data_IF_477069782906
#
_entry.id   IF_477069782906
#
_cell.length_a   1.000
_cell.length_b   1.000
_cell.length_c   1.000
_cell.angle_alpha   90.00
_cell.angle_beta   90.00
_cell.angle_gamma   90.00
#
_symmetry.space_group_name_H-M   'P 1'
#
loop_
_entity.id
_entity.type
_entity.pdbx_description
1 polymer ?
#
# COMPACT_ATOMS: atom_id res chain seq x y z
N UNK A 1 19.81 -2.59 18.58
CA UNK A 1 18.76 -3.97 17.96
C UNK A 1 19.47 -3.44 16.46
N UNK A 2 19.18 -4.45 15.77
CA UNK A 2 18.88 -4.61 14.49
C UNK A 2 17.78 -4.36 13.57
N UNK A 3 17.70 -3.16 12.71
CA UNK A 3 16.17 -3.05 12.09
C UNK A 3 15.42 -4.56 12.02
N UNK A 4 14.40 -4.85 12.16
CA UNK A 4 14.03 -6.38 11.49
C UNK A 4 13.66 -6.06 10.28
N UNK A 5 13.34 -4.99 9.37
CA UNK A 5 13.50 -4.74 7.95
C UNK A 5 14.27 -3.61 7.63
N UNK A 6 14.82 -3.66 6.54
CA UNK A 6 15.37 -2.09 6.36
C UNK A 6 14.99 -1.98 5.22
N UNK A 7 14.45 -0.65 4.37
CA UNK A 7 13.89 -0.38 3.17
C UNK A 7 15.05 0.80 2.34
N UNK A 8 14.32 0.83 1.14
CA UNK A 8 14.99 1.64 -0.07
C UNK A 8 13.32 2.30 -0.52
N UNK A 9 13.12 3.81 -0.43
CA UNK A 9 12.28 4.64 -1.15
C UNK A 9 12.19 4.91 -1.73
N UNK A 10 11.02 5.25 -2.91
CA UNK A 10 10.89 6.45 -3.72
C UNK A 10 9.80 7.05 -3.34
N UNK A 11 9.68 8.37 -4.21
CA UNK A 11 8.13 8.85 -4.31
C UNK A 11 7.84 9.84 -5.03
N UNK A 12 6.98 10.06 -5.83
CA UNK A 12 6.52 11.19 -6.74
C UNK A 12 5.23 11.54 -6.07
N UNK A 13 4.58 13.08 -6.95
CA UNK A 13 3.63 13.32 -7.20
C UNK A 13 3.29 14.36 -8.10
N UNK A 14 1.80 14.52 -8.69
CA UNK A 14 1.85 15.72 -9.51
C UNK A 14 0.37 16.00 -9.35
N UNK A 15 -0.13 17.32 -9.65
CA UNK A 15 -1.22 17.32 -9.54
C UNK A 15 -2.56 17.53 -10.60
N UNK A 16 -1.80 16.33 -11.63
CA UNK A 16 -2.39 16.34 -13.06
C UNK A 16 -2.75 17.69 -13.84
N UNK A 17 -3.53 17.54 -15.19
CA UNK A 17 -3.42 18.47 -15.79
C UNK A 17 -4.74 19.27 -15.91
N UNK A 18 -6.13 18.10 -14.96
CA UNK A 18 -7.31 19.25 -14.58
C UNK A 18 -7.38 19.59 -13.30
N UNK A 19 -6.90 19.50 -12.41
CA UNK A 19 -7.05 20.07 -11.02
C UNK A 19 -6.13 21.43 -11.03
N UNK A 20 -6.39 22.43 -10.49
CA UNK A 20 -5.96 23.38 -10.23
C UNK A 20 -4.71 23.38 -8.76
N UNK A 21 -5.54 22.64 -8.00
CA UNK A 21 -4.79 21.90 -6.79
C UNK A 21 -4.54 20.84 -6.71
N UNK A 22 -3.30 20.44 -5.72
CA UNK A 22 -2.74 18.67 -5.23
C UNK A 22 -3.18 18.56 -4.03
N UNK A 23 -4.78 18.03 -4.24
CA UNK A 23 -4.76 17.84 -2.44
C UNK A 23 -4.74 16.50 -1.91
N UNK A 24 -3.60 15.33 -3.04
CA UNK A 24 -3.20 14.32 -2.17
C UNK A 24 -1.87 15.08 -1.33
N UNK A 25 -1.86 14.24 -0.31
CA UNK A 25 -0.55 14.24 0.76
C UNK A 25 0.51 12.77 1.05
N UNK A 26 1.07 12.31 0.98
CA UNK A 26 1.83 11.44 1.58
C UNK A 26 3.08 11.63 2.25
N UNK A 27 3.36 10.06 2.88
CA UNK A 27 4.53 10.20 3.62
C UNK A 27 5.30 8.32 3.56
N UNK A 28 6.16 9.40 2.85
CA UNK A 28 7.45 8.21 2.32
C UNK A 28 9.12 8.08 3.07
N UNK A 29 8.43 7.78 4.65
CA UNK A 29 9.81 7.77 5.52
C UNK A 29 9.58 6.39 6.62
N UNK A 30 10.75 5.91 6.53
CA UNK A 30 10.42 4.66 7.63
C UNK A 30 10.28 4.85 8.89
N UNK A 31 9.34 4.11 9.71
CA UNK A 31 8.54 3.11 9.04
C UNK A 31 7.18 3.03 8.69
N UNK A 32 6.91 4.56 7.89
CA UNK A 32 5.89 4.87 7.95
C UNK A 32 5.71 4.79 6.18
N UNK A 33 5.21 4.60 5.30
CA UNK A 33 5.04 4.71 3.98
C UNK A 33 3.24 5.15 3.42
N UNK A 34 2.44 5.75 3.44
CA UNK A 34 1.28 6.30 3.64
C UNK A 34 0.79 7.93 2.05
N UNK A 35 -0.09 6.91 1.46
CA UNK A 35 -0.62 8.55 0.49
C UNK A 35 -2.06 8.35 1.04
N UNK A 36 -2.62 9.79 1.00
CA UNK A 36 -4.03 10.27 1.35
C UNK A 36 -4.25 10.83 0.41
N UNK A 37 -5.97 10.55 -0.01
CA UNK A 37 -6.37 11.72 -1.32
C UNK A 37 -7.20 12.75 -0.92
N UNK A 38 -7.37 13.96 -0.43
CA UNK A 38 -8.10 14.84 0.08
C UNK A 38 -8.90 15.23 -1.01
N UNK A 39 -10.18 15.13 -0.50
CA UNK A 39 -11.84 15.60 -1.20
C UNK A 39 -12.26 16.75 -0.11
N UNK A 40 -13.01 17.78 -0.87
CA UNK A 40 -14.37 18.34 0.02
C UNK A 40 -14.24 19.78 -0.37
N UNK A 41 -13.60 19.73 -1.98
CA UNK A 41 -13.47 20.88 -2.80
C UNK A 41 -12.70 22.20 -2.09
N UNK A 42 -11.36 22.81 -2.84
CA UNK A 42 -10.95 24.09 -2.67
C UNK A 42 -9.34 23.18 -1.56
N UNK A 43 -9.28 24.29 -0.63
CA UNK A 43 -8.44 23.99 -0.05
C UNK A 43 -9.02 22.79 1.52
N UNK A 44 -10.15 22.18 1.62
CA UNK A 44 -10.54 21.22 2.51
C UNK A 44 -10.00 20.35 2.42
N UNK A 45 -9.85 19.49 1.27
CA UNK A 45 -9.15 18.24 0.69
C UNK A 45 -7.63 17.66 0.83
N UNK A 46 -6.72 19.20 0.81
CA UNK A 46 -5.60 19.41 0.68
C UNK A 46 -5.40 19.48 2.70
N UNK A 47 -6.16 20.13 3.38
CA UNK A 47 -5.94 20.01 4.51
C UNK A 47 -6.24 19.26 5.01
N UNK A 48 -7.31 17.87 4.80
CA UNK A 48 -7.32 16.85 5.39
C UNK A 48 -6.34 15.61 5.52
N UNK A 49 -6.11 16.04 4.31
CA UNK A 49 -5.12 14.77 3.18
C UNK A 49 -3.37 15.16 4.35
N UNK A 50 -3.26 16.55 4.32
CA UNK A 50 -1.76 16.83 5.10
C UNK A 50 -2.19 16.52 6.60
N UNK A 51 -3.23 16.48 7.57
CA UNK A 51 -3.40 16.22 8.88
C UNK A 51 -3.56 14.95 9.19
N UNK A 52 -3.97 14.14 8.03
CA UNK A 52 -3.75 12.75 8.31
C UNK A 52 -2.33 12.12 8.38
N UNK A 53 -1.43 12.64 7.29
CA UNK A 53 -0.33 12.69 6.89
C UNK A 53 0.61 13.48 8.59
N UNK A 54 0.36 14.34 8.93
CA UNK A 54 0.95 14.66 9.99
C UNK A 54 0.70 14.21 11.92
N UNK A 55 -0.14 13.22 12.04
CA UNK A 55 -0.40 12.72 12.63
C UNK A 55 0.47 11.22 12.48
N UNK A 56 0.33 10.53 11.43
CA UNK A 56 1.55 9.73 11.40
C UNK A 56 3.02 9.81 11.28
N UNK A 57 3.67 11.29 10.73
CA UNK A 57 4.75 11.48 10.46
C UNK A 57 5.61 11.31 12.46
N UNK A 58 4.86 11.69 13.17
CA UNK A 58 5.20 11.30 14.32
C UNK A 58 6.05 10.19 14.56
N UNK A 59 5.71 9.10 13.94
CA UNK A 59 6.50 8.30 14.31
C UNK A 59 7.38 7.85 13.42
N UNK A 60 7.86 8.74 12.80
CA UNK A 60 9.26 8.55 11.55
C UNK A 60 10.50 8.61 12.92
N UNK A 61 11.87 7.73 12.29
CA UNK A 61 12.53 7.26 12.79
C UNK A 61 12.44 6.35 13.90
N UNK A 62 11.36 5.53 13.97
CA UNK A 62 11.05 3.97 14.49
C UNK A 62 11.04 2.93 13.98
N UNK A 63 11.66 2.14 14.83
CA UNK A 63 11.71 0.42 13.92
C UNK A 63 10.96 0.16 13.14
N UNK A 64 9.93 0.43 13.79
CA UNK A 64 8.70 -0.60 14.01
C UNK A 64 7.66 0.32 14.44
N UNK A 65 6.10 -0.44 14.06
CA UNK A 65 5.16 0.25 14.95
C UNK A 65 4.05 -1.03 15.35
N UNK A 66 3.27 -0.69 16.13
CA UNK A 66 2.23 -2.08 16.82
C UNK A 66 1.04 -1.41 16.07
N UNK A 67 -0.56 -2.40 16.01
CA UNK A 67 -1.68 -2.41 15.22
C UNK A 67 -2.18 -0.82 16.15
N UNK A 68 -1.57 -0.90 17.60
CA UNK A 68 -2.37 0.41 18.20
C UNK A 68 -1.59 1.44 17.75
N UNK A 69 -0.36 1.12 17.81
CA UNK A 69 0.38 3.13 17.23
C UNK A 69 -0.85 3.21 15.87
N UNK A 70 -0.43 2.44 14.93
CA UNK A 70 -1.53 3.07 13.58
C UNK A 70 -2.87 3.18 14.64
N UNK A 71 -3.93 2.87 14.89
CA UNK A 71 -5.06 3.27 15.02
C UNK A 71 -4.91 4.09 16.17
N UNK A 72 -4.35 4.40 17.05
CA UNK A 72 -3.81 5.75 17.28
C UNK A 72 -3.66 6.88 16.80
N UNK A 73 -2.63 7.15 15.75
CA UNK A 73 -2.93 7.84 14.89
C UNK A 73 -3.78 7.79 13.70
N UNK A 74 -4.22 7.15 13.51
CA UNK A 74 -5.79 7.15 12.51
C UNK A 74 -6.90 7.56 13.88
N UNK A 75 -7.20 7.31 14.12
CA UNK A 75 -7.94 8.48 15.45
C UNK A 75 -7.67 10.11 15.88
N UNK A 76 -6.51 9.96 16.01
CA UNK A 76 -5.98 11.75 15.64
C UNK A 76 -6.52 12.03 14.84
N UNK A 77 -5.82 11.43 13.46
CA UNK A 77 -6.25 11.93 12.16
C UNK A 77 -7.87 12.21 11.81
N UNK A 78 -8.90 11.55 12.61
CA UNK A 78 -10.18 11.31 12.19
C UNK A 78 -10.70 12.55 13.32
N UNK A 79 -9.71 13.27 14.08
CA UNK A 79 -9.99 13.95 15.30
C UNK A 79 -9.94 15.45 14.23
N UNK A 80 -9.04 15.71 13.49
CA UNK A 80 -8.49 16.63 13.37
C UNK A 80 -9.14 16.78 11.98
N UNK A 81 -9.57 15.78 11.54
CA UNK A 81 -9.92 16.32 10.23
C UNK A 81 -11.87 16.68 10.11
N UNK A 82 -12.28 15.81 11.24
CA UNK A 82 -13.68 16.37 12.03
C UNK A 82 -13.75 17.87 12.41
N UNK A 83 -12.51 18.49 13.03
CA UNK A 83 -12.00 19.84 13.59
C UNK A 83 -12.41 20.45 12.42
N UNK A 84 -11.61 20.78 11.19
CA UNK A 84 -11.51 21.23 9.73
C UNK A 84 -13.18 21.32 9.34
N UNK A 85 -14.01 20.34 9.25
CA UNK A 85 -15.45 20.20 9.16
C UNK A 85 -16.26 21.08 9.82
N UNK A 86 -16.26 21.10 10.97
CA UNK A 86 -16.61 21.91 11.88
C UNK A 86 -16.59 23.58 11.70
N UNK A 87 -14.88 23.98 11.64
CA UNK A 87 -14.68 24.84 11.64
C UNK A 87 -14.73 25.80 10.48
N UNK A 88 -15.20 25.12 8.88
CA UNK A 88 -15.01 25.82 7.60
C UNK A 88 -16.65 25.68 7.27
N UNK A 89 -16.65 26.20 5.70
CA UNK A 89 -17.67 25.78 5.29
C UNK A 89 -18.21 24.55 4.27
N UNK A 90 -17.43 23.23 4.41
CA UNK A 90 -17.16 22.33 3.59
C UNK A 90 -17.10 21.23 4.18
N UNK A 91 -17.38 19.88 3.67
CA UNK A 91 -17.08 18.90 4.29
C UNK A 91 -15.42 18.57 3.90
N UNK A 92 -14.19 18.48 4.66
CA UNK A 92 -13.20 17.93 4.68
C UNK A 92 -13.24 16.72 4.78
N UNK A 93 -12.64 15.72 3.74
CA UNK A 93 -12.43 14.52 3.62
C UNK A 93 -11.20 13.76 3.44
N UNK A 94 -10.52 13.23 3.57
CA UNK A 94 -9.47 12.12 2.49
C UNK A 94 -9.45 10.41 2.94
N UNK A 95 -8.45 10.10 1.81
CA UNK A 95 -8.87 8.28 1.60
C UNK A 95 -7.57 8.70 2.93
N UNK A 96 -6.83 6.88 2.80
CA UNK A 96 -5.34 6.76 3.32
C UNK A 96 -5.14 5.23 3.24
N UNK A 97 -3.88 4.90 1.95
CA UNK A 97 -3.72 3.69 2.36
C UNK A 97 -2.29 3.66 2.14
N UNK A 98 -1.71 2.51 2.48
CA UNK A 98 -0.19 2.35 2.90
C UNK A 98 0.27 1.27 3.60
N UNK A 99 1.18 1.15 4.18
CA UNK A 99 2.24 0.19 4.56
C UNK A 99 3.02 0.80 5.71
N UNK A 100 3.09 0.09 7.10
CA UNK A 100 4.28 0.29 8.15
C UNK A 100 4.94 -0.66 8.02
N UNK A 101 5.99 -0.29 8.89
CA UNK A 101 6.91 -1.98 8.92
C UNK A 101 6.66 -1.82 10.34
N UNK A 102 6.27 -3.10 10.45
CA UNK A 102 5.53 -3.95 11.72
C UNK A 102 6.69 -4.84 12.30
N UNK A 103 6.94 -5.38 13.69
CA UNK A 103 7.71 -6.39 13.91
C UNK A 103 6.58 -7.40 14.62
N UNK A 104 7.10 -8.65 14.59
CA UNK A 104 6.90 -9.70 15.45
C UNK A 104 8.10 -10.57 15.68
N UNK A 105 8.15 -10.53 17.06
CA UNK A 105 9.08 -11.52 17.59
C UNK A 105 10.32 -11.42 17.00
N UNK A 106 10.84 -9.98 16.83
CA UNK A 106 11.69 -9.19 16.19
C UNK A 106 12.22 -9.44 14.27
N UNK A 107 11.02 -10.32 13.60
CA UNK A 107 11.16 -10.43 12.50
C UNK A 107 10.41 -9.04 11.86
N UNK A 108 10.88 -8.51 10.88
CA UNK A 108 9.79 -7.72 10.09
C UNK A 108 8.75 -8.19 9.47
N UNK A 109 8.01 -7.00 9.23
CA UNK A 109 6.57 -7.26 8.38
C UNK A 109 5.90 -6.03 8.01
N UNK A 110 4.97 -6.39 6.98
CA UNK A 110 4.51 -5.00 6.10
C UNK A 110 3.04 -5.36 7.45
N UNK A 111 2.60 -4.25 8.27
CA UNK A 111 0.94 -4.03 8.48
C UNK A 111 0.53 -2.65 7.17
N UNK A 112 -0.43 -3.66 6.34
CA UNK A 112 -0.97 -2.49 5.41
C UNK A 112 -2.51 -2.07 5.89
N UNK A 113 -2.53 -0.87 5.77
CA UNK A 113 -3.95 -0.45 5.93
C UNK A 113 -4.55 0.45 4.78
N UNK A 114 -6.13 0.46 4.51
CA UNK A 114 -6.70 1.18 3.77
C UNK A 114 -8.15 1.50 4.18
N UNK A 115 -8.36 2.99 3.77
CA UNK A 115 -9.63 3.48 3.54
C UNK A 115 -9.77 4.65 2.32
N UNK A 116 -10.50 4.12 1.72
CA UNK A 116 -11.33 4.87 0.45
C UNK A 116 -11.05 4.23 -0.67
N UNK A 117 -10.70 4.37 -1.80
CA UNK A 117 -10.23 3.80 -2.97
C UNK A 117 -8.47 3.96 -3.61
N UNK A 118 -7.95 4.73 -2.95
CA UNK A 118 -6.33 4.76 -3.12
C UNK A 118 -5.87 2.96 -2.73
N UNK A 119 -4.74 2.88 -3.43
CA UNK A 119 -4.33 1.17 -3.42
C UNK A 119 -2.95 0.87 -2.79
N UNK A 120 -2.94 -0.23 -2.38
CA UNK A 120 -1.74 -0.66 -2.04
C UNK A 120 -1.11 -2.48 -2.86
N UNK A 121 -0.13 -2.01 -3.70
CA UNK A 121 0.22 -3.37 -3.69
C UNK A 121 1.51 -3.76 -3.92
N UNK A 122 1.76 -5.18 -3.69
CA UNK A 122 2.78 -5.91 -3.06
C UNK A 122 3.60 -6.46 -4.84
N UNK A 123 4.66 -6.65 -5.32
CA UNK A 123 5.17 -7.37 -6.62
C UNK A 123 6.10 -8.09 -5.97
N UNK A 124 5.64 -9.33 -6.00
CA UNK A 124 7.08 -10.13 -5.45
C UNK A 124 6.89 -11.56 -6.62
N UNK A 125 8.06 -12.11 -7.10
CA UNK A 125 8.26 -13.14 -8.10
C UNK A 125 7.87 -12.58 -9.50
N UNK A 126 7.54 -11.61 -9.62
CA UNK A 126 7.40 -11.22 -10.77
C UNK A 126 5.86 -11.15 -10.65
N UNK A 127 5.37 -11.16 -9.95
CA UNK A 127 3.15 -11.06 -9.98
C UNK A 127 3.21 -9.73 -8.84
N UNK A 128 2.28 -9.16 -9.72
CA UNK A 128 1.52 -7.66 -8.33
C UNK A 128 0.30 -8.20 -8.15
N UNK A 129 0.39 -8.46 -6.98
CA UNK A 129 -0.96 -8.32 -6.09
C UNK A 129 -1.41 -7.03 -5.51
N UNK A 130 -3.05 -6.85 -5.63
CA UNK A 130 -3.63 -5.80 -4.70
C UNK A 130 -3.88 -6.50 -3.15
N UNK A 131 -3.31 -5.63 -2.30
CA UNK A 131 -3.17 -5.82 -1.67
C UNK A 131 -4.43 -5.63 -0.98
N UNK A 132 -4.59 -3.81 -0.84
CA UNK A 132 -6.15 -3.62 -0.30
C UNK A 132 -7.47 -3.73 -0.88
N UNK A 133 -8.35 -3.74 -0.70
CA UNK A 133 -9.27 -3.67 -0.90
C UNK A 133 -10.02 -1.93 -0.82
N UNK A 134 -10.73 -1.72 -2.84
CA UNK A 134 -10.83 -0.77 -2.10
C UNK A 134 -12.78 -0.30 -2.06
N UNK A 135 -12.84 0.68 -1.16
CA UNK A 135 -13.92 1.15 -0.33
C UNK A 135 -14.52 2.19 -1.14
N UNK A 136 -15.44 1.40 -2.39
CA UNK A 136 -16.15 2.21 -3.66
C UNK A 136 -17.50 1.30 -3.64
N UNK A 137 -18.66 1.77 -4.49
CA UNK A 137 -19.82 1.32 -4.92
C UNK A 137 -19.49 0.13 -5.85
N UNK A 138 -18.40 0.33 -6.54
CA UNK A 138 -17.95 -0.77 -7.52
C UNK A 138 -17.66 -1.62 -7.19
N UNK A 139 -16.80 -1.71 -5.88
CA UNK A 139 -16.18 -2.89 -5.53
C UNK A 139 -17.05 -3.72 -4.57
N UNK A 140 -18.21 -2.84 -3.92
CA UNK A 140 -19.54 -3.41 -3.03
C UNK A 140 -20.54 -4.21 -4.26
N UNK A 141 -20.80 -3.81 -5.34
CA UNK A 141 -21.14 -4.27 -6.50
C UNK A 141 -20.64 -5.16 -6.90
N UNK A 142 -19.28 -5.95 -6.96
CA UNK A 142 -18.11 -6.76 -7.45
C UNK A 142 -18.58 -7.89 -6.89
N UNK A 143 -18.14 -7.76 -5.47
CA UNK A 143 -18.44 -8.36 -4.01
C UNK A 143 -19.80 -9.32 -3.84
N UNK A 144 -21.09 -8.18 -4.28
CA UNK A 144 -22.28 -8.79 -4.03
C UNK A 144 -22.91 -9.34 -5.56
N UNK A 145 -22.02 -9.76 -6.43
CA UNK A 145 -22.06 -10.64 -7.57
C UNK A 145 -23.20 -9.54 -9.02
N UNK A 146 -23.41 -7.95 -8.52
CA UNK A 146 -24.33 -7.26 -9.47
C UNK A 146 -23.43 -6.82 -10.04
N UNK A 147 -22.42 -7.06 -10.32
CA UNK A 147 -21.31 -6.10 -11.23
C UNK A 147 -20.07 -7.10 -11.70
N UNK A 148 -19.60 -7.50 -13.29
CA UNK A 148 -18.41 -7.69 -13.17
C UNK A 148 -16.97 -6.97 -12.89
N UNK A 149 -15.78 -7.59 -12.74
CA UNK A 149 -14.57 -6.70 -12.25
C UNK A 149 -14.06 -5.41 -14.16
N UNK A 150 -14.54 -6.50 -15.25
CA UNK A 150 -14.65 -5.51 -16.82
C UNK A 150 -15.72 -4.78 -16.41
N UNK A 151 -17.01 -5.13 -15.92
CA UNK A 151 -17.70 -3.69 -16.17
C UNK A 151 -17.40 -2.60 -15.26
N UNK A 152 -17.24 -2.84 -14.24
CA UNK A 152 -16.75 -1.85 -13.28
C UNK A 152 -15.51 -0.50 -14.00
N UNK A 153 -14.95 -1.34 -14.29
CA UNK A 153 -14.09 0.02 -15.40
C UNK A 153 -14.72 0.61 -15.70
N UNK A 154 -15.42 0.63 -16.42
CA UNK A 154 -16.30 1.88 -17.40
C UNK A 154 -17.91 1.81 -16.35
N UNK A 155 -18.13 1.36 -15.31
CA UNK A 155 -19.14 2.09 -14.03
C UNK A 155 -19.49 3.58 -14.29
N UNK A 156 -20.22 4.21 -14.32
CA UNK A 156 -20.47 5.99 -13.83
C UNK A 156 -20.16 5.85 -12.50
N UNK A 157 -19.97 5.01 -11.70
CA UNK A 157 -19.90 4.94 -9.96
C UNK A 157 -18.54 4.56 -9.30
N UNK A 158 -17.31 4.58 -10.31
CA UNK A 158 -16.38 3.84 -9.76
C UNK A 158 -15.62 4.79 -9.35
N UNK A 159 -15.94 6.06 -9.48
CA UNK A 159 -15.14 7.35 -8.07
C UNK A 159 -16.02 7.72 -7.18
N UNK A 160 -17.08 6.48 -6.65
CA UNK A 160 -17.61 6.76 -5.59
C UNK A 160 -17.58 6.10 -4.49
N UNK A 161 -16.75 6.75 -3.33
CA UNK A 161 -16.04 6.05 -2.29
C UNK A 161 -17.34 5.97 -1.61
N UNK A 162 -17.29 4.80 -0.03
CA UNK A 162 -18.01 4.35 0.70
C UNK A 162 -17.94 4.79 1.73
N UNK A 163 -16.15 4.93 2.09
CA UNK A 163 -15.61 5.16 3.20
C UNK A 163 -14.16 6.19 3.00
N UNK A 164 -14.00 6.90 4.10
CA UNK A 164 -13.10 8.07 4.13
C UNK A 164 -13.01 8.83 5.81
N UNK A 165 -11.56 9.13 5.76
CA UNK A 165 -11.33 9.86 6.81
C UNK A 165 -12.30 11.45 7.01
N UNK A 166 -12.98 11.46 7.53
CA UNK A 166 -14.02 12.76 8.42
C UNK A 166 -15.52 12.44 7.13
N UNK A 167 -15.46 13.37 5.97
CA UNK A 167 -17.07 13.29 5.06
C UNK A 167 -18.04 13.00 5.76
N UNK A 168 -18.14 13.18 6.94
CA UNK A 168 -19.33 12.33 8.13
C UNK A 168 -19.60 10.48 7.54
N UNK A 169 -18.22 9.99 7.34
CA UNK A 169 -17.65 8.60 6.95
C UNK A 169 -17.50 7.91 8.23
N UNK A 170 -18.23 6.83 9.19
CA UNK A 170 -17.62 6.40 10.18
C UNK A 170 -16.80 4.92 9.78
N UNK A 171 -16.79 4.53 8.79
CA UNK A 171 -15.93 3.52 8.23
C UNK A 171 -14.60 3.35 9.47
N UNK A 172 -14.48 1.78 9.43
CA UNK A 172 -13.45 1.99 10.12
C UNK A 172 -12.02 1.16 8.96
N UNK A 173 -11.29 1.14 8.95
CA UNK A 173 -9.83 0.92 8.34
C UNK A 173 -9.64 -0.82 8.44
N UNK A 174 -9.29 -0.88 7.14
CA UNK A 174 -8.88 -2.24 7.23
C UNK A 174 -7.81 -2.52 7.15
N UNK A 175 -7.00 -3.45 7.51
CA UNK A 175 -5.64 -3.94 8.11
C UNK A 175 -4.98 -5.47 7.54
N UNK A 176 -3.97 -5.52 6.89
CA UNK A 176 -3.17 -6.97 6.79
C UNK A 176 -2.12 -6.98 6.89
N UNK A 177 -1.64 -7.91 7.44
CA UNK A 177 -0.40 -7.99 8.19
C UNK A 177 0.11 -9.40 7.64
N UNK A 178 1.18 -9.22 6.58
CA UNK A 178 2.48 -10.20 5.90
C UNK A 178 3.45 -10.17 6.23
N UNK A 179 4.73 -11.48 6.48
CA UNK A 179 5.82 -11.18 6.73
C UNK A 179 6.65 -10.41 5.47
N UNK A 180 7.34 -9.86 6.04
CA UNK A 180 8.34 -9.03 4.55
C UNK A 180 9.39 -9.78 4.39
N UNK A 181 9.47 -9.97 3.27
CA UNK A 181 10.62 -10.92 2.22
C UNK A 181 11.67 -10.08 1.19
N UNK A 182 12.84 -10.25 1.25
CA UNK A 182 13.73 -9.61 0.97
C UNK A 182 13.60 -9.86 -1.02
N UNK A 183 13.15 -8.16 -1.47
CA UNK A 183 12.95 -8.48 -2.89
C UNK A 183 11.44 -8.51 -2.81
N UNK A 184 10.65 -8.04 -1.92
CA UNK A 184 9.36 -7.51 -1.72
C UNK A 184 9.65 -5.86 -2.12
N UNK A 185 8.95 -5.91 -3.15
CA UNK A 185 8.36 -4.46 -4.00
C UNK A 185 7.30 -4.03 -3.47
N UNK A 186 6.91 -2.92 -2.65
CA UNK A 186 5.23 -2.00 -2.20
C UNK A 186 5.04 -0.91 -3.09
N UNK A 187 3.92 -1.01 -3.40
CA UNK A 187 3.59 0.23 -4.11
C UNK A 187 2.47 0.99 -3.63
N UNK A 188 2.49 1.61 -3.28
CA UNK A 188 1.11 2.96 -2.36
C UNK A 188 0.88 3.51 -3.56
N UNK A 189 -0.56 4.15 -4.01
CA UNK A 189 -0.55 4.80 -4.66
C UNK A 189 -2.64 5.55 -4.52
N UNK A 190 -2.00 6.71 -5.19
CA UNK A 190 -3.72 7.75 -5.04
C UNK A 190 -4.34 7.21 -6.29
N UNK A 191 -5.81 7.16 -6.43
CA UNK A 191 -6.85 6.66 -7.83
C UNK A 191 -6.31 7.53 -9.16
N UNK A 192 -5.71 8.41 -8.68
CA UNK A 192 -5.50 9.05 -10.05
C UNK A 192 -4.15 8.36 -11.03
N UNK A 193 -3.01 7.78 -10.19
CA UNK A 193 -2.12 6.21 -10.69
C UNK A 193 -3.35 5.61 -11.64
N UNK A 194 -4.12 4.58 -10.81
CA UNK A 194 -5.25 3.29 -11.09
C UNK A 194 -6.19 4.09 -12.08
N UNK A 195 -6.57 5.10 -12.97
CA UNK A 195 -7.81 5.78 -13.20
C UNK A 195 -7.24 5.86 -14.77
N UNK A 196 -5.22 5.92 -14.87
CA UNK A 196 -5.34 6.32 -15.95
C UNK A 196 -4.11 5.12 -16.50
N UNK A 197 -3.45 4.56 -15.69
CA UNK A 197 -2.09 3.50 -15.93
C UNK A 197 -3.13 2.06 -15.78
N UNK A 198 -2.58 0.63 -16.47
CA UNK A 198 -3.23 -0.35 -15.97
C UNK A 198 -2.24 -1.09 -15.06
N UNK A 199 -3.15 -2.30 -14.68
CA UNK A 199 -2.05 -3.11 -13.42
C UNK A 199 -0.84 -3.70 -14.43
N UNK A 200 -1.04 -4.22 -15.55
CA UNK A 200 -0.09 -4.57 -16.58
C UNK A 200 1.37 -3.51 -16.65
N UNK A 201 0.70 -2.46 -17.15
CA UNK A 201 1.89 -1.37 -16.95
C UNK A 201 2.12 -0.88 -16.09
N UNK A 202 1.69 -0.83 -14.34
CA UNK A 202 2.17 -0.67 -13.36
C UNK A 202 3.07 -1.72 -12.89
N UNK A 203 2.99 -3.02 -13.14
CA UNK A 203 3.58 -4.81 -13.27
C UNK A 203 4.79 -4.49 -13.91
N UNK A 204 5.23 -4.03 -15.07
CA UNK A 204 6.21 -3.91 -15.97
C UNK A 204 7.30 -2.75 -15.60
N UNK A 205 6.55 -1.53 -15.37
CA UNK A 205 6.83 -0.28 -14.70
C UNK A 205 7.98 -1.35 -13.10
N UNK A 206 7.31 -1.34 -12.15
CA UNK A 206 8.22 -2.06 -11.04
C UNK A 206 8.68 -3.07 -10.97
N UNK A 207 8.45 -4.15 -12.09
CA UNK A 207 9.58 -5.06 -12.26
C UNK A 207 10.84 -4.80 -13.06
N UNK A 208 10.79 -3.38 -14.16
CA UNK A 208 11.82 -3.27 -15.30
C UNK A 208 12.61 -1.67 -14.48
N UNK A 209 12.07 -1.38 -13.96
CA UNK A 209 12.73 -0.52 -12.95
C UNK A 209 13.25 -0.48 -12.08
N UNK A 210 14.69 -0.88 -12.00
CA UNK A 210 15.34 -1.10 -9.89
C UNK A 210 15.49 -0.05 -9.30
N UNK A 211 15.65 0.90 -9.74
CA UNK A 211 15.51 2.49 -8.82
C UNK A 211 14.05 2.51 -8.24
N UNK A 212 13.82 2.78 -6.77
CA UNK A 212 12.08 2.84 -6.37
C UNK A 212 12.08 4.10 -6.93
N UNK A 213 12.92 5.14 -6.78
CA UNK A 213 12.25 6.59 -7.50
C UNK A 213 11.90 7.11 -8.38
N UNK A 214 12.97 6.43 -8.98
CA UNK A 214 12.87 5.97 -11.13
C UNK A 214 12.17 5.45 -11.02
N UNK A 215 10.97 4.33 -10.75
CA UNK A 215 9.73 3.68 -10.84
C UNK A 215 8.99 4.78 -10.28
N UNK A 216 8.87 5.28 -9.31
CA UNK A 216 7.94 6.56 -8.86
C UNK A 216 7.53 7.52 -10.30
N UNK A 217 8.92 8.18 -10.21
CA UNK A 217 8.86 9.03 -11.17
C UNK A 217 8.16 8.54 -12.59
N UNK A 218 8.24 7.26 -13.48
CA UNK A 218 8.60 6.73 -14.65
C UNK A 218 6.41 6.71 -14.21
N UNK A 219 6.07 5.71 -13.43
CA UNK A 219 4.33 5.90 -13.04
C UNK A 219 3.89 7.27 -13.27
N UNK A 220 4.17 8.56 -12.18
CA UNK A 220 3.39 9.67 -12.75
C UNK A 220 3.39 10.32 -14.05
N UNK A 221 4.68 9.37 -14.49
CA UNK A 221 4.49 10.53 -15.80
C UNK A 221 4.02 9.44 -17.03
N UNK A 222 3.57 8.32 -16.76
CA UNK A 222 2.73 7.52 -17.30
C UNK A 222 1.62 7.97 -17.41
N UNK A 223 0.54 8.34 -16.21
CA UNK A 223 -0.72 8.71 -15.48
C UNK A 223 -0.76 9.93 -16.65
N UNK A 224 0.39 11.11 -16.02
CA UNK A 224 0.07 12.41 -16.69
C UNK A 224 0.01 12.20 -17.85
N UNK A 225 0.88 11.33 -18.82
CA UNK A 225 0.54 11.55 -20.33
C UNK A 225 -0.41 10.64 -20.80
N UNK A 226 -1.23 10.00 -19.72
CA UNK A 226 -2.41 9.29 -20.01
C UNK A 226 -3.56 10.14 -20.18
N UNK A 227 -3.67 11.59 -19.18
CA UNK A 227 -4.88 12.15 -19.34
C UNK A 227 -4.81 13.01 -18.35
N UNK A 228 -3.70 12.57 -17.28
CA UNK A 228 -3.67 13.50 -15.80
C UNK A 228 -4.94 13.96 -15.05
N UNK A 229 -6.10 13.26 -15.29
CA UNK A 229 -7.24 13.52 -15.03
C UNK A 229 -7.60 14.61 -13.32
N UNK A 230 -6.58 13.66 -12.98
CA UNK A 230 -6.52 13.53 -11.39
C UNK A 230 -5.22 14.33 -10.74
N UNK A 231 -5.15 14.40 -9.40
CA UNK A 231 -3.97 14.29 -8.70
C UNK A 231 -3.26 13.22 -8.45
N UNK A 232 -2.46 12.92 -9.22
CA UNK A 232 -1.61 11.63 -9.47
C UNK A 232 -0.51 11.53 -8.00
N UNK A 233 -0.23 10.56 -6.78
CA UNK A 233 0.87 10.11 -5.78
C UNK A 233 1.38 8.73 -6.01
N UNK A 234 2.40 8.59 -5.46
CA UNK A 234 3.01 6.97 -5.68
C UNK A 234 4.11 7.19 -4.89
N UNK A 235 4.30 6.25 -3.91
CA UNK A 235 5.62 6.02 -2.95
C UNK A 235 5.71 4.37 -3.87
N UNK A 236 6.82 3.96 -3.98
CA UNK A 236 7.59 2.55 -4.19
C UNK A 236 8.08 2.73 -2.90
N UNK A 237 8.15 1.37 -2.27
CA UNK A 237 9.01 0.84 -1.40
C UNK A 237 9.88 -0.49 -1.45
N UNK A 238 11.32 -0.47 -1.18
CA UNK A 238 11.95 -2.02 -1.86
C UNK A 238 12.05 -2.46 -0.27
N UNK A 239 12.18 -4.08 0.02
CA UNK A 239 12.52 -4.47 1.32
C UNK A 239 14.15 -4.69 0.91
N UNK A 240 15.29 -4.47 1.11
CA UNK A 240 16.79 -4.36 0.84
C UNK A 240 17.50 -5.28 1.87
N UNK A 241 16.94 -5.27 3.09
CA UNK A 241 17.39 -6.65 4.00
C UNK A 241 16.39 -6.91 5.29
N UNK A 242 16.05 -7.75 5.33
CA UNK A 242 14.93 -8.95 6.20
C UNK A 242 15.72 -9.58 7.75
N UNK A 243 15.64 -9.52 8.75
CA UNK A 243 16.13 -9.89 9.69
C UNK A 243 15.31 -11.24 9.58
N UNK A 244 16.36 -12.70 9.05
CA UNK A 244 16.19 -13.96 8.85
C UNK A 244 15.87 -14.39 10.36
N UNK A 245 14.36 -15.35 10.55
CA UNK A 245 14.39 -16.20 12.11
C UNK A 245 16.07 -17.21 12.90
N UNK A 246 16.00 -16.63 13.59
CA UNK A 246 17.32 -17.48 14.45
C UNK A 246 16.66 -18.80 14.20
N UNK A 247 17.77 -19.75 13.28
CA UNK A 247 17.44 -21.30 13.55
C UNK A 247 17.08 -21.66 11.87
N UNK A 248 16.62 -20.79 11.00
CA UNK A 248 16.64 -21.18 9.24
C UNK A 248 18.11 -21.62 8.77
N UNK A 249 19.00 -21.99 9.63
CA UNK A 249 19.90 -22.16 8.85
C UNK A 249 19.21 -22.43 7.27
N UNK A 250 20.28 -22.62 5.98
CA UNK A 250 19.96 -23.14 4.51
C UNK A 250 20.63 -24.40 5.09
N UNK A 251 20.04 -25.34 4.99
CA UNK A 251 20.95 -26.65 4.95
C UNK A 251 21.22 -26.73 3.33
N UNK A 252 22.50 -26.13 3.34
CA UNK A 252 23.23 -26.59 1.95
C UNK A 252 22.99 -28.23 2.17
N UNK A 253 22.84 -28.61 1.29
CA UNK A 253 22.24 -30.10 0.86
C UNK A 253 23.85 -30.33 0.34
N UNK A 254 24.52 -31.25 0.75
CA UNK A 254 25.88 -31.34 1.01
C UNK A 254 26.19 -32.56 1.58
N UNK A 255 25.18 -33.49 2.20
CA UNK A 255 25.56 -34.50 2.31
C UNK A 255 24.68 -35.73 1.50
N UNK A 256 24.80 -36.13 0.57
CA UNK A 256 23.71 -37.31 -0.12
C UNK A 256 24.67 -38.26 0.60
N UNK A 257 23.74 -39.11 1.51
CA UNK A 257 24.37 -40.26 2.64
C UNK A 257 24.52 -41.47 1.65
N UNK A 258 25.42 -41.47 0.84
CA UNK A 258 25.12 -42.45 -0.65
C UNK A 258 25.22 -43.73 0.32
N UNK A 259 24.87 -44.13 1.69
CA UNK A 259 25.02 -45.91 2.20
C UNK A 259 23.19 -46.51 2.44
N UNK A 260 22.34 -45.74 1.44
CA UNK A 260 21.21 -46.41 1.79
C UNK A 260 21.36 -47.70 1.35
N UNK A 261 21.89 -48.51 0.76
CA UNK A 261 21.26 -49.86 -0.05
C UNK A 261 19.64 -50.10 -0.09
N UNK A 262 19.36 -50.57 -0.72
CA UNK A 262 18.26 -51.75 -0.82
C UNK A 262 17.93 -52.96 -0.11
N UNK A 263 17.99 -53.34 1.00
CA UNK A 263 17.71 -54.80 1.39
C UNK A 263 17.31 -55.56 0.18
N UNK A 264 17.75 -56.35 -0.80
CA UNK A 264 17.42 -57.40 -1.42
C UNK A 264 16.90 -58.18 -0.51
N UNK A 265 15.30 -58.84 -1.29
CA UNK A 265 14.35 -59.87 -0.46
C UNK A 265 14.89 -60.83 -1.00
N UNK A 266 15.29 -61.96 0.22
CA UNK A 266 15.69 -63.28 0.34
C UNK A 266 14.73 -63.75 -0.10
N UNK A 267 14.35 -64.73 -1.28
CA UNK A 267 13.80 -65.71 -1.85
C UNK A 267 13.86 -67.22 -1.00
N UNK A 268 12.96 -67.22 -0.30
CA UNK A 268 11.99 -68.68 0.30
C UNK A 268 11.51 -69.71 -1.11
N UNK A 269 12.25 -70.68 -0.93
CA UNK A 269 11.56 -71.89 -1.77
C UNK A 269 10.96 -72.67 -0.85
N UNK A 270 9.58 -72.74 -1.04
CA UNK A 270 8.83 -74.08 -1.24
C UNK A 270 7.76 -74.27 -1.34
#
# INVERSE_FOLDING_TARGET
VRPGLVVSTGSATHPGLRRALNEDAHLAGAPVFIVADGMGGHEAGERASATVIAEFARFIGRSALELDDVRFALSRAREGVEELSTSGNGRAGTTLSGVVIASVDGMGYWLALNIGDSRTYRLADGELEQISVDHSVVQELIESGELTAEDALTDRRRNIITRAIGASSTGDADYWMFPAELGDRLLVCSDGLTSEVSDDRIREVLHSTPDPQAAADVLVADAVSAGGRDNITVIVVDAVSVASRPGTLLETDTDIDMDTRPREAAGGVH
#
